data_IF_089792596214
#
_entry.id   IF_089792596214
#
_cell.length_a   1.000
_cell.length_b   1.000
_cell.length_c   1.000
_cell.angle_alpha   90.00
_cell.angle_beta   90.00
_cell.angle_gamma   90.00
#
_symmetry.space_group_name_H-M   'P 1'
#
loop_
_entity.id
_entity.type
_entity.pdbx_description
1 polymer ?
#
# COMPACT_ATOMS: atom_id res chain seq x y z
N UNK A 1 -31.17 2.09 6.57
CA UNK A 1 -29.69 2.31 6.00
C UNK A 1 -28.85 1.04 6.44
N UNK A 2 -28.13 0.05 6.09
CA UNK A 2 -27.37 -1.09 6.10
C UNK A 2 -25.96 -0.40 6.74
N UNK A 3 -25.62 -0.84 8.21
CA UNK A 3 -24.76 -0.65 8.92
C UNK A 3 -23.57 -1.19 8.43
N UNK A 4 -22.12 -0.80 7.60
CA UNK A 4 -20.86 -1.46 7.50
C UNK A 4 -19.50 -0.72 8.16
N UNK A 5 -19.16 -1.87 8.74
CA UNK A 5 -18.09 -1.60 9.58
C UNK A 5 -17.05 -1.99 8.99
N UNK A 6 -16.12 -0.78 8.71
CA UNK A 6 -14.47 -1.32 8.24
C UNK A 6 -13.57 -1.30 9.08
N UNK A 7 -12.40 -2.80 9.26
CA UNK A 7 -11.78 -2.71 10.25
C UNK A 7 -10.39 -2.93 9.40
N UNK A 8 -9.44 -2.05 10.17
CA UNK A 8 -8.35 -2.10 9.04
C UNK A 8 -6.79 -1.45 10.57
N UNK A 9 -5.50 -1.75 9.90
CA UNK A 9 -4.27 -1.21 11.00
C UNK A 9 -4.36 -0.38 11.75
N UNK A 10 -4.03 0.75 10.44
CA UNK A 10 -3.90 2.01 11.14
C UNK A 10 -4.51 2.81 9.82
N UNK A 11 -4.58 4.13 10.35
CA UNK A 11 -5.02 5.43 9.72
C UNK A 11 -4.33 5.64 8.69
N UNK A 12 -3.75 5.27 7.12
CA UNK A 12 -2.93 5.14 6.06
C UNK A 12 -4.04 6.69 5.13
N UNK A 13 -3.46 7.81 4.47
CA UNK A 13 -3.57 8.22 4.14
C UNK A 13 -4.71 8.07 2.91
N UNK A 14 -4.22 7.28 2.12
CA UNK A 14 -4.94 6.73 1.25
C UNK A 14 -6.11 6.16 1.74
N UNK A 15 -6.50 5.60 2.37
CA UNK A 15 -7.16 4.54 3.25
C UNK A 15 -8.41 5.26 4.03
N UNK A 16 -7.81 6.64 4.36
CA UNK A 16 -8.93 7.92 5.48
C UNK A 16 -9.71 8.22 4.44
N UNK A 17 -8.64 9.14 3.28
CA UNK A 17 -9.16 9.41 1.85
C UNK A 17 -10.78 9.01 1.10
N UNK A 18 -10.31 7.44 1.17
CA UNK A 18 -11.65 6.34 0.33
C UNK A 18 -12.43 6.40 1.29
N UNK A 19 -12.10 6.16 3.12
CA UNK A 19 -13.43 6.00 3.16
C UNK A 19 -14.09 7.38 3.98
N UNK A 20 -13.48 8.41 4.17
CA UNK A 20 -14.46 9.93 3.71
C UNK A 20 -14.96 9.91 2.76
N UNK A 21 -14.43 9.84 1.98
CA UNK A 21 -15.20 9.55 0.10
C UNK A 21 -16.75 8.76 0.16
N UNK A 22 -16.12 7.63 1.03
CA UNK A 22 -17.73 6.93 1.01
C UNK A 22 -18.41 7.52 2.05
N UNK A 23 -17.70 7.72 2.96
CA UNK A 23 -18.83 8.40 4.22
C UNK A 23 -19.65 9.84 3.89
N UNK A 24 -19.57 10.69 2.85
CA UNK A 24 -19.66 11.74 2.42
C UNK A 24 -20.61 11.48 0.98
N UNK A 25 -20.55 10.45 0.21
CA UNK A 25 -21.21 10.60 -1.47
C UNK A 25 -22.21 9.00 -1.10
N UNK A 26 -21.65 8.33 -0.39
CA UNK A 26 -22.89 7.25 -0.02
C UNK A 26 -23.84 7.41 0.43
N UNK A 27 -25.17 7.01 0.11
CA UNK A 27 -26.28 7.66 0.99
C UNK A 27 -27.11 5.82 1.16
N UNK A 28 -26.69 4.73 0.55
CA UNK A 28 -27.16 3.86 0.96
C UNK A 28 -26.74 3.21 2.05
N UNK A 29 -25.53 3.49 2.44
CA UNK A 29 -25.04 2.55 3.20
C UNK A 29 -24.62 3.46 4.28
N UNK A 30 -24.53 3.33 5.92
CA UNK A 30 -23.78 4.12 6.78
C UNK A 30 -22.52 3.14 6.92
N UNK A 31 -21.40 3.95 6.85
CA UNK A 31 -19.98 3.42 6.77
C UNK A 31 -19.47 3.93 8.73
N UNK A 32 -18.88 3.16 9.34
CA UNK A 32 -18.18 3.06 10.00
C UNK A 32 -16.54 2.74 10.29
N UNK A 33 -15.81 2.80 11.09
CA UNK A 33 -14.16 2.71 10.64
C UNK A 33 -13.57 2.37 12.08
N UNK A 34 -12.75 1.14 12.18
CA UNK A 34 -12.32 0.75 13.34
C UNK A 34 -10.84 0.85 13.25
N UNK A 35 -9.94 1.42 13.54
CA UNK A 35 -8.13 1.11 13.20
C UNK A 35 -8.14 0.91 14.41
N UNK A 36 -7.12 -0.25 14.13
CA UNK A 36 -6.58 -1.02 15.46
C UNK A 36 -5.86 -0.26 16.16
N UNK A 37 -4.35 0.51 15.50
CA UNK A 37 -4.03 1.74 16.16
C UNK A 37 -3.75 2.39 15.24
N UNK A 38 -3.44 4.14 16.65
CA UNK A 38 -2.99 4.90 15.85
C UNK A 38 -1.92 5.31 14.59
N UNK A 39 -1.04 4.73 14.69
CA UNK A 39 0.41 4.61 14.33
C UNK A 39 1.48 3.53 14.64
N UNK A 40 2.16 3.39 13.46
CA UNK A 40 3.71 2.62 13.22
C UNK A 40 4.66 3.15 13.48
N UNK A 41 6.03 2.84 14.14
CA UNK A 41 7.06 3.77 14.15
C UNK A 41 7.87 3.59 12.94
N UNK A 42 7.44 3.19 11.95
CA UNK A 42 7.83 3.08 10.53
C UNK A 42 7.67 3.71 9.38
N UNK A 43 6.48 4.90 9.85
CA UNK A 43 5.27 5.71 9.19
C UNK A 43 5.55 7.02 9.60
N UNK A 44 5.79 8.06 8.46
CA UNK A 44 5.78 9.35 8.97
C UNK A 44 4.73 10.38 8.58
N UNK A 45 3.59 9.37 8.39
CA UNK A 45 2.06 9.98 7.48
C UNK A 45 1.76 11.31 8.02
N UNK A 46 1.13 12.36 7.70
CA UNK A 46 0.11 13.54 8.19
C UNK A 46 -1.05 12.69 7.91
N UNK A 47 -1.83 12.44 9.27
CA UNK A 47 -3.43 12.48 8.95
C UNK A 47 -4.57 13.83 8.86
N UNK A 48 -5.18 14.06 8.07
CA UNK A 48 -6.13 15.30 7.95
C UNK A 48 -7.44 14.17 8.95
N UNK A 49 -7.08 14.53 10.47
CA UNK A 49 -8.19 14.37 11.29
C UNK A 49 -9.63 14.21 11.35
N UNK A 50 -9.92 15.75 10.51
CA UNK A 50 -11.20 16.09 10.02
C UNK A 50 -12.24 15.20 8.94
N UNK A 51 -10.85 14.13 8.36
CA UNK A 51 -11.39 13.04 7.52
C UNK A 51 -11.76 11.77 8.41
N UNK A 52 -11.60 11.56 9.59
CA UNK A 52 -11.85 10.27 10.61
C UNK A 52 -13.29 10.29 10.82
N UNK A 53 -14.54 10.73 9.92
CA UNK A 53 -15.80 10.61 10.55
C UNK A 53 -16.03 9.07 11.09
N UNK A 54 -16.92 9.10 11.35
CA UNK A 54 -17.54 7.78 12.56
C UNK A 54 -16.39 6.79 12.68
N UNK A 55 -15.17 7.12 12.96
CA UNK A 55 -13.82 6.30 13.22
C UNK A 55 -13.99 6.14 14.85
N UNK A 56 -13.00 5.14 15.53
CA UNK A 56 -12.66 4.70 16.37
C UNK A 56 -11.38 4.30 16.10
N UNK A 57 -10.14 4.75 16.88
CA UNK A 57 -8.90 4.30 16.95
C UNK A 57 -8.58 3.72 18.63
N UNK A 58 -8.38 2.42 17.63
CA UNK A 58 -7.91 1.86 19.28
C UNK A 58 -6.78 1.40 19.89
N UNK A 59 -6.24 1.00 21.10
CA UNK A 59 -5.11 0.88 21.60
C UNK A 59 -5.18 -0.39 21.34
N UNK A 60 -3.56 -0.83 21.51
CA UNK A 60 -3.64 -2.46 20.76
C UNK A 60 -1.71 -2.41 21.08
N UNK A 61 -1.70 -3.55 21.85
CA UNK A 61 -0.47 -3.82 21.96
C UNK A 61 0.16 -4.94 20.79
N UNK A 62 1.48 -4.10 20.44
CA UNK A 62 2.15 -4.68 19.17
C UNK A 62 3.73 -5.30 19.11
N UNK A 63 3.03 -6.22 18.63
CA UNK A 63 4.42 -7.35 18.48
C UNK A 63 5.07 -6.91 17.15
N UNK A 64 6.30 -6.74 17.50
CA UNK A 64 7.07 -6.34 16.12
C UNK A 64 8.07 -7.40 15.46
N UNK A 65 7.89 -7.64 14.35
CA UNK A 65 8.67 -8.91 13.57
C UNK A 65 9.53 -8.53 12.90
N UNK A 66 10.88 -8.79 12.84
CA UNK A 66 11.73 -7.91 11.95
C UNK A 66 12.00 -8.86 10.56
N UNK A 67 11.38 -8.80 9.30
CA UNK A 67 11.57 -9.69 8.41
C UNK A 67 12.50 -9.62 7.25
N UNK A 68 12.60 -9.98 6.23
CA UNK A 68 13.49 -9.64 5.59
C UNK A 68 13.44 -8.24 4.87
N UNK A 69 14.30 -7.48 5.46
CA UNK A 69 14.32 -5.85 4.16
C UNK A 69 12.94 -5.02 4.70
N UNK A 70 12.44 -5.38 6.02
CA UNK A 70 10.87 -4.49 6.91
C UNK A 70 10.83 -5.29 8.13
N UNK A 71 9.73 -4.21 8.48
CA UNK A 71 9.76 -4.46 10.26
C UNK A 71 7.76 -5.17 10.29
N UNK A 72 7.80 -5.83 10.64
CA UNK A 72 5.69 -6.04 10.43
C UNK A 72 5.63 -6.29 11.92
N UNK A 73 4.55 -5.38 11.90
CA UNK A 73 3.14 -4.92 12.79
C UNK A 73 2.36 -6.30 13.57
N UNK A 74 2.13 -6.66 14.18
CA UNK A 74 0.66 -6.66 14.72
C UNK A 74 0.44 -6.51 16.04
N UNK A 75 -1.02 -6.06 14.91
CA UNK A 75 -1.83 -5.43 16.43
C UNK A 75 -2.70 -6.60 16.87
N UNK A 76 -2.72 -6.43 18.24
CA UNK A 76 -3.97 -6.77 19.25
C UNK A 76 -4.50 -5.76 20.33
N UNK A 77 -5.52 -5.50 19.62
CA UNK A 77 -6.68 -4.55 19.91
C UNK A 77 -7.19 -4.24 21.05
N UNK A 78 -7.34 -3.77 22.27
CA UNK A 78 -8.17 -3.80 23.00
C UNK A 78 -9.44 -3.65 22.39
N UNK A 79 -10.49 -3.95 23.83
CA UNK A 79 -11.86 -3.37 22.96
C UNK A 79 -12.61 -3.72 21.95
N UNK A 80 -12.11 -4.73 20.83
CA UNK A 80 -12.61 -4.92 19.93
C UNK A 80 -14.06 -5.44 19.45
N UNK A 81 -13.89 -6.30 19.98
CA UNK A 81 -15.50 -6.89 20.40
C UNK A 81 -16.35 -5.98 20.54
N UNK A 82 -16.19 -5.34 21.78
CA UNK A 82 -17.08 -4.14 22.65
C UNK A 82 -17.40 -3.31 21.33
N UNK A 83 -16.45 -2.65 20.67
CA UNK A 83 -16.81 -1.49 19.66
C UNK A 83 -17.38 -2.18 18.70
N UNK A 84 -17.34 -3.06 18.30
CA UNK A 84 -18.19 -4.20 16.97
C UNK A 84 -19.85 -4.13 17.88
N UNK A 85 -19.85 -4.45 18.68
CA UNK A 85 -20.83 -4.95 19.46
C UNK A 85 -22.34 -3.59 19.76
N UNK A 86 -21.03 -2.26 19.83
CA UNK A 86 -22.02 -1.10 20.24
C UNK A 86 -22.21 -0.36 19.08
N UNK A 87 -21.69 -0.72 17.52
CA UNK A 87 -21.77 -0.36 16.47
C UNK A 87 -22.69 -1.19 16.14
N UNK A 88 -22.96 -2.38 16.26
CA UNK A 88 -24.08 -3.64 15.61
C UNK A 88 -23.88 -3.22 14.14
N UNK A 89 -23.12 -3.84 13.38
CA UNK A 89 -23.07 -3.77 11.84
C UNK A 89 -23.66 -4.96 11.60
N UNK A 90 -24.32 -4.20 10.18
CA UNK A 90 -24.80 -5.37 9.31
C UNK A 90 -24.08 -6.31 8.64
N UNK A 91 -22.81 -5.91 8.34
CA UNK A 91 -21.31 -6.00 7.44
C UNK A 91 -20.63 -5.97 7.67
N UNK A 92 -19.48 -6.50 8.14
CA UNK A 92 -17.98 -6.13 8.72
C UNK A 92 -17.06 -6.44 7.48
N UNK A 93 -16.19 -5.59 6.79
CA UNK A 93 -14.99 -5.94 6.09
C UNK A 93 -14.01 -5.43 7.09
N UNK A 94 -13.20 -6.77 7.16
CA UNK A 94 -11.68 -6.19 7.50
C UNK A 94 -10.40 -6.48 6.55
N UNK A 95 -9.35 -5.79 7.06
CA UNK A 95 -8.25 -6.25 5.98
C UNK A 95 -7.22 -6.95 6.86
N UNK A 96 -6.49 -7.59 6.47
CA UNK A 96 -5.45 -8.30 6.55
C UNK A 96 -5.69 -9.52 7.41
N UNK A 97 -4.94 -10.88 7.49
CA UNK A 97 -4.97 -12.18 8.16
C UNK A 97 -4.35 -11.89 9.91
N UNK A 98 -5.12 -11.21 10.82
CA UNK A 98 -4.84 -10.80 11.65
C UNK A 98 -5.95 -11.59 13.07
N UNK A 99 -5.43 -11.32 14.14
CA UNK A 99 -6.38 -11.58 15.05
C UNK A 99 -7.49 -11.02 15.11
N UNK A 100 -7.47 -9.71 14.89
CA UNK A 100 -8.77 -8.25 14.55
C UNK A 100 -9.38 -9.34 13.47
N UNK A 101 -9.39 -9.62 12.46
CA UNK A 101 -10.16 -10.23 11.53
C UNK A 101 -10.42 -11.58 12.00
N UNK A 102 -10.28 -12.05 12.23
CA UNK A 102 -10.76 -13.41 13.63
C UNK A 102 -11.49 -13.45 14.23
N UNK A 103 -11.26 -12.46 14.99
CA UNK A 103 -12.16 -12.05 16.41
C UNK A 103 -14.01 -11.62 15.72
N UNK A 104 -13.67 -10.44 14.32
CA UNK A 104 -14.35 -10.10 13.67
C UNK A 104 -15.07 -10.96 13.05
N UNK A 105 -14.59 -11.99 12.41
CA UNK A 105 -15.73 -12.93 11.77
C UNK A 105 -15.94 -13.89 12.68
N UNK A 106 -15.65 -13.99 13.93
CA UNK A 106 -16.23 -15.30 15.19
C UNK A 106 -17.80 -14.25 15.62
N UNK A 107 -17.48 -13.00 15.64
CA UNK A 107 -18.48 -12.21 16.28
C UNK A 107 -19.15 -11.87 15.08
N UNK A 108 -19.43 -11.63 13.43
CA UNK A 108 -20.36 -11.96 12.32
C UNK A 108 -21.04 -13.52 12.54
N UNK A 109 -20.31 -14.27 12.50
CA UNK A 109 -21.12 -15.64 12.98
C UNK A 109 -21.98 -15.97 13.82
N UNK A 110 -21.43 -15.05 15.02
CA UNK A 110 -22.22 -15.74 16.37
C UNK A 110 -23.77 -14.82 16.73
N UNK A 111 -23.94 -13.38 15.79
CA UNK A 111 -24.69 -12.64 15.18
C UNK A 111 -25.43 -12.85 13.83
N UNK A 112 -24.98 -13.76 13.27
CA UNK A 112 -25.67 -14.03 11.75
C UNK A 112 -25.79 -12.81 11.05
N UNK A 113 -24.20 -11.90 11.49
CA UNK A 113 -23.87 -11.04 9.95
C UNK A 113 -22.63 -11.40 9.21
N UNK A 114 -22.64 -10.54 8.39
CA UNK A 114 -21.82 -10.71 6.83
C UNK A 114 -20.20 -10.13 7.45
N UNK A 115 -19.45 -11.28 6.79
CA UNK A 115 -18.25 -10.80 7.00
C UNK A 115 -17.65 -11.07 5.52
N UNK A 116 -16.75 -10.16 5.42
CA UNK A 116 -16.13 -9.76 4.21
C UNK A 116 -14.32 -9.74 4.29
N UNK A 117 -13.76 -10.50 3.93
CA UNK A 117 -12.44 -10.44 3.89
C UNK A 117 -11.79 -9.19 2.91
N UNK A 118 -10.82 -8.39 2.96
CA UNK A 118 -10.08 -7.91 2.18
C UNK A 118 -8.66 -8.43 2.01
N UNK A 119 -7.66 -7.83 0.96
CA UNK A 119 -6.56 -8.67 1.00
C UNK A 119 -5.36 -8.34 0.10
N UNK A 120 -4.37 -7.10 0.35
CA UNK A 120 -3.88 -6.56 -0.36
C UNK A 120 -2.82 -7.67 -1.22
N UNK A 121 -2.19 -9.29 0.27
CA UNK A 121 -1.56 -10.23 -0.48
C UNK A 121 -1.67 -10.36 -1.40
N UNK A 122 -0.40 -11.07 -2.22
CA UNK A 122 -0.38 -11.82 -3.29
C UNK A 122 1.05 -13.38 -3.02
N UNK A 123 0.47 -14.19 -4.01
CA UNK A 123 1.22 -15.26 -3.99
C UNK A 123 3.06 -15.04 -3.64
N UNK A 124 3.45 -13.91 -4.15
CA UNK A 124 4.76 -13.54 -4.28
C UNK A 124 5.38 -13.04 -2.70
N UNK A 125 4.46 -11.86 -2.58
CA UNK A 125 4.70 -11.37 -1.08
C UNK A 125 3.98 -12.38 0.34
N UNK A 126 3.13 -13.39 -0.28
CA UNK A 126 3.30 -14.24 1.16
C UNK A 126 3.91 -15.55 0.88
N UNK A 127 4.77 -15.91 -0.39
CA UNK A 127 6.04 -17.30 0.06
C UNK A 127 6.44 -17.81 0.50
N UNK A 128 6.80 -16.46 1.42
CA UNK A 128 7.10 -17.36 2.90
C UNK A 128 6.91 -17.28 4.83
N UNK A 129 5.66 -17.66 4.11
CA UNK A 129 4.45 -17.49 5.15
C UNK A 129 4.59 -18.62 6.02
N UNK A 130 4.47 -18.98 7.57
CA UNK A 130 4.44 -19.70 8.30
C UNK A 130 3.08 -21.06 8.18
N UNK A 131 3.24 -22.00 8.11
CA UNK A 131 2.13 -23.19 8.91
C UNK A 131 0.91 -22.28 9.50
N UNK A 132 1.47 -21.62 10.84
CA UNK A 132 0.15 -20.96 11.30
C UNK A 132 -0.50 -19.77 10.44
N UNK A 133 0.10 -19.06 9.73
CA UNK A 133 -0.14 -18.25 9.69
C UNK A 133 -0.86 -18.67 8.06
N UNK A 134 -0.36 -19.35 7.14
CA UNK A 134 -1.31 -20.73 6.36
C UNK A 134 -2.82 -20.49 7.17
N UNK A 135 -2.49 -21.63 8.17
CA UNK A 135 -4.21 -22.06 8.92
C UNK A 135 -4.99 -20.69 9.00
N UNK A 136 -4.38 -19.45 9.70
CA UNK A 136 -5.39 -18.76 9.87
C UNK A 136 -6.33 -17.81 8.39
N UNK A 137 -5.32 -18.00 7.62
CA UNK A 137 -5.58 -17.56 6.25
C UNK A 137 -6.74 -18.61 5.60
N UNK A 138 -6.36 -19.49 5.76
CA UNK A 138 -7.52 -20.66 5.30
C UNK A 138 -8.87 -20.58 6.10
N UNK A 139 -8.91 -20.69 7.19
CA UNK A 139 -9.61 -19.75 8.62
C UNK A 139 -10.79 -19.04 7.63
N UNK A 140 -10.21 -17.93 7.69
CA UNK A 140 -10.48 -16.34 7.17
C UNK A 140 -11.24 -16.18 5.99
N UNK A 141 -10.57 -16.82 5.08
CA UNK A 141 -11.01 -16.81 3.47
C UNK A 141 -12.20 -17.82 3.14
N UNK A 142 -12.23 -19.29 3.65
CA UNK A 142 -13.34 -20.41 3.50
C UNK A 142 -14.62 -19.87 4.48
N UNK A 143 -14.47 -19.15 5.76
CA UNK A 143 -15.69 -18.73 6.00
C UNK A 143 -15.89 -17.44 6.03
N UNK A 144 -15.40 -16.38 5.39
CA UNK A 144 -15.91 -15.36 4.79
C UNK A 144 -17.27 -15.33 3.74
N UNK A 145 -17.86 -14.45 3.79
CA UNK A 145 -18.83 -14.33 2.65
C UNK A 145 -18.54 -13.89 1.87
N UNK A 146 -17.78 -13.37 1.16
CA UNK A 146 -17.17 -12.78 0.48
C UNK A 146 -15.66 -12.20 0.63
N UNK A 147 -14.90 -12.25 -0.34
CA UNK A 147 -13.42 -11.90 -0.63
C UNK A 147 -13.30 -10.90 -1.63
N UNK A 148 -12.72 -9.37 -1.14
CA UNK A 148 -12.18 -8.40 -1.96
C UNK A 148 -10.73 -8.64 -2.01
N UNK A 149 -10.20 -7.92 -3.19
CA UNK A 149 -8.72 -8.77 -3.69
C UNK A 149 -8.67 -7.34 -4.05
N UNK A 150 -7.72 -6.51 -3.64
CA UNK A 150 -7.09 -4.83 -3.66
C UNK A 150 -6.46 -5.30 -5.53
N UNK A 151 -5.89 -6.40 -5.89
CA UNK A 151 -5.16 -6.44 -7.53
C UNK A 151 -5.97 -7.87 -7.65
N UNK A 152 -5.04 -7.69 -9.42
CA UNK A 152 -5.11 -9.30 -9.85
C UNK A 152 -4.59 -9.81 -9.59
N UNK A 153 -3.48 -9.57 -8.86
CA UNK A 153 -2.79 -10.94 -8.21
C UNK A 153 -3.10 -11.28 -6.42
N UNK A 154 -3.34 -10.30 -6.01
CA UNK A 154 -4.38 -10.55 -4.88
C UNK A 154 -5.76 -11.83 -5.56
N UNK A 155 -6.09 -11.51 -6.37
CA UNK A 155 -7.30 -12.08 -6.87
C UNK A 155 -6.99 -13.43 -7.13
N UNK A 156 -6.20 -13.75 -7.83
CA UNK A 156 -5.03 -15.15 -8.21
C UNK A 156 -4.55 -15.94 -6.96
N UNK A 157 -4.12 -15.35 -6.11
CA UNK A 157 -3.79 -15.77 -4.84
C UNK A 157 -5.10 -16.44 -3.95
N UNK A 158 -5.66 -16.01 -3.72
CA UNK A 158 -7.39 -16.35 -3.21
C UNK A 158 -7.99 -17.52 -4.22
N UNK A 159 -7.92 -17.14 -5.58
CA UNK A 159 -8.69 -18.38 -6.20
C UNK A 159 -7.16 -19.77 -6.03
N UNK A 160 -5.97 -19.40 -6.14
CA UNK A 160 -5.25 -20.36 -5.55
C UNK A 160 -5.81 -21.64 -4.76
N UNK A 161 -6.01 -20.52 -3.22
CA UNK A 161 -6.59 -21.01 -1.96
C UNK A 161 -7.95 -21.52 -2.08
N UNK A 162 -8.14 -21.41 -3.03
CA UNK A 162 -9.89 -22.20 -3.62
C UNK A 162 -10.87 -21.22 -3.11
N UNK A 163 -10.48 -20.37 -2.88
CA UNK A 163 -11.56 -19.06 -2.97
C UNK A 163 -12.90 -19.15 -4.31
N UNK A 164 -13.98 -19.44 -4.14
CA UNK A 164 -15.20 -19.55 -4.92
C UNK A 164 -14.78 -18.60 -5.76
N UNK A 165 -14.74 -18.33 -7.66
CA UNK A 165 -14.43 -17.16 -8.17
C UNK A 165 -15.73 -16.39 -7.98
N UNK A 166 -16.39 -16.89 -7.51
CA UNK A 166 -18.46 -15.91 -7.48
C UNK A 166 -18.31 -15.45 -6.33
N UNK A 167 -16.98 -15.90 -4.97
CA UNK A 167 -17.00 -14.81 -3.80
C UNK A 167 -16.29 -13.75 -3.57
N UNK A 168 -15.07 -13.56 -5.09
CA UNK A 168 -13.90 -12.67 -4.91
C UNK A 168 -14.40 -11.72 -6.35
N UNK A 169 -14.51 -10.40 -5.71
CA UNK A 169 -14.60 -9.20 -6.12
C UNK A 169 -13.27 -8.34 -5.67
N UNK A 170 -13.20 -7.50 -7.40
CA UNK A 170 -11.64 -6.80 -7.43
C UNK A 170 -12.01 -5.32 -7.31
N UNK A 171 -11.65 -5.07 -6.35
CA UNK A 171 -11.62 -3.53 -5.73
C UNK A 171 -9.94 -3.19 -5.98
N UNK A 172 -9.28 -2.31 -6.68
CA UNK A 172 -7.78 -1.64 -7.10
C UNK A 172 -8.02 -1.23 -6.13
N UNK A 173 -6.55 -0.59 -5.42
CA UNK A 173 -6.55 0.51 -3.99
C UNK A 173 -6.37 1.92 -5.41
N UNK A 174 -6.75 2.62 -4.13
CA UNK A 174 -7.15 4.11 -5.26
C UNK A 174 -6.88 5.32 -4.10
N UNK A 175 -5.96 6.07 -5.22
CA UNK A 175 -5.51 7.85 -4.57
C UNK A 175 -6.38 8.71 -4.82
N UNK A 176 -6.30 9.71 -3.88
CA UNK A 176 -6.78 10.80 -4.55
C UNK A 176 -6.29 11.69 -5.17
N UNK A 177 -6.76 11.98 -6.89
CA UNK A 177 -6.86 12.35 -7.69
C UNK A 177 -6.90 13.42 -7.63
N UNK A 178 -7.18 14.56 -7.21
CA UNK A 178 -7.38 15.68 -6.61
C UNK A 178 -5.62 16.24 -6.25
N UNK A 179 -4.98 15.35 -5.56
CA UNK A 179 -3.44 15.93 -5.23
C UNK A 179 -2.23 15.58 -6.07
N UNK A 180 -2.49 14.79 -7.59
CA UNK A 180 -2.22 14.09 -8.21
C UNK A 180 -2.64 14.55 -9.66
N UNK A 181 -2.28 16.06 -9.40
CA UNK A 181 -2.92 16.43 -10.93
C UNK A 181 -2.06 16.53 -12.18
N UNK A 182 -2.34 15.79 -13.52
CA UNK A 182 -1.66 16.21 -14.76
C UNK A 182 -1.19 17.96 -15.12
N UNK A 183 0.59 17.84 -15.34
CA UNK A 183 1.29 18.86 -15.25
C UNK A 183 1.70 18.73 -16.99
N UNK A 184 1.68 19.30 -17.82
CA UNK A 184 2.56 19.59 -19.25
C UNK A 184 4.04 19.06 -18.57
N UNK A 185 4.36 18.49 -19.56
CA UNK A 185 6.21 17.67 -19.08
C UNK A 185 7.02 18.82 -20.06
N UNK A 186 7.79 19.68 -19.73
CA UNK A 186 8.64 20.40 -20.02
C UNK A 186 9.52 19.51 -21.17
N UNK A 187 9.66 19.75 -22.09
CA UNK A 187 10.59 19.30 -23.17
C UNK A 187 11.95 19.46 -22.62
N UNK A 188 12.63 18.31 -23.22
CA UNK A 188 14.08 18.19 -22.23
C UNK A 188 14.29 18.05 -20.91
N UNK A 189 13.53 17.63 -20.45
CA UNK A 189 13.59 17.47 -18.84
C UNK A 189 13.72 15.63 -18.44
N UNK A 190 14.60 15.31 -18.15
CA UNK A 190 15.55 13.86 -18.23
C UNK A 190 15.58 13.93 -16.36
N UNK A 191 14.51 13.95 -15.70
CA UNK A 191 14.58 13.87 -14.17
C UNK A 191 13.89 12.63 -14.44
N UNK A 192 14.34 11.54 -13.36
CA UNK A 192 14.06 10.35 -12.56
C UNK A 192 13.58 10.82 -11.47
N UNK A 193 12.22 10.05 -11.12
CA UNK A 193 11.94 9.66 -9.66
C UNK A 193 11.98 8.56 -9.15
N UNK A 194 12.10 8.19 -7.87
CA UNK A 194 12.08 7.43 -6.83
C UNK A 194 11.71 7.48 -5.72
N UNK A 195 10.13 7.12 -5.35
CA UNK A 195 9.27 7.50 -3.83
C UNK A 195 8.99 6.13 -3.72
N UNK A 196 9.33 6.14 -2.41
CA UNK A 196 9.13 4.77 -1.37
C UNK A 196 9.70 5.18 0.02
N UNK A 197 9.85 4.35 0.88
CA UNK A 197 11.12 3.62 1.95
C UNK A 197 12.17 3.77 1.55
N UNK A 198 13.37 4.43 2.16
CA UNK A 198 14.49 3.68 1.96
C UNK A 198 15.15 2.36 2.47
N UNK A 199 14.43 1.12 2.20
CA UNK A 199 14.86 -0.04 2.89
C UNK A 199 15.42 -1.17 1.71
N UNK A 200 15.83 -2.11 2.19
CA UNK A 200 16.54 -3.18 0.88
C UNK A 200 15.60 -3.45 -0.56
N UNK A 201 14.10 -3.99 0.29
CA UNK A 201 13.04 -3.99 -0.06
C UNK A 201 12.76 -3.60 -1.55
N UNK A 202 13.06 -2.27 -1.12
CA UNK A 202 12.33 -1.19 -2.29
C UNK A 202 13.51 -0.89 -3.49
N UNK A 203 14.71 -1.32 -3.39
CA UNK A 203 15.22 -1.79 -4.34
C UNK A 203 16.48 -0.26 -5.01
N UNK A 204 16.65 0.55 -4.33
CA UNK A 204 16.78 1.67 -4.28
C UNK A 204 18.39 1.73 -5.04
N UNK A 205 18.96 0.41 -4.52
CA UNK A 205 20.46 -0.01 -5.05
C UNK A 205 20.34 -0.39 -6.01
N UNK A 206 19.12 -1.09 -6.37
CA UNK A 206 19.48 -1.34 -8.17
C UNK A 206 18.89 -0.46 -9.00
N UNK A 207 18.47 0.60 -8.64
CA UNK A 207 18.77 1.97 -9.79
C UNK A 207 20.00 2.44 -9.62
N UNK A 208 20.59 2.82 -8.49
CA UNK A 208 21.67 3.47 -8.32
C UNK A 208 22.59 2.61 -9.36
N UNK A 209 22.88 1.65 -9.30
CA UNK A 209 23.76 0.57 -10.03
C UNK A 209 23.34 0.65 -11.75
N UNK A 210 22.38 0.53 -12.30
CA UNK A 210 21.59 0.96 -13.05
C UNK A 210 21.96 2.15 -13.85
N UNK A 211 22.33 3.37 -13.11
CA UNK A 211 22.63 4.76 -13.85
C UNK A 211 23.37 4.87 -14.10
N UNK A 212 24.82 4.54 -14.21
CA UNK A 212 26.01 4.22 -14.84
C UNK A 212 25.86 4.13 -16.35
N UNK A 213 25.03 3.01 -16.92
CA UNK A 213 24.23 2.71 -18.19
C UNK A 213 23.41 3.68 -18.99
N UNK A 214 23.06 4.95 -18.39
CA UNK A 214 22.28 5.79 -18.96
C UNK A 214 23.24 7.04 -19.23
N UNK A 215 23.11 7.08 -20.85
CA UNK A 215 24.07 7.80 -21.76
C UNK A 215 23.72 9.36 -21.71
N UNK A 216 22.46 9.74 -21.16
CA UNK A 216 21.41 10.95 -21.87
C UNK A 216 21.92 12.04 -20.61
N UNK A 217 22.34 12.71 -20.15
CA UNK A 217 22.25 13.98 -18.91
C UNK A 217 20.61 13.04 -18.54
N UNK A 218 21.19 13.06 -16.75
CA UNK A 218 19.93 12.98 -16.06
C UNK A 218 19.95 13.68 -14.74
N UNK A 219 18.79 13.91 -13.84
CA UNK A 219 19.03 13.82 -12.72
C UNK A 219 18.06 13.17 -12.07
N UNK A 220 18.32 12.28 -10.88
CA UNK A 220 17.40 11.59 -10.17
C UNK A 220 16.81 12.38 -9.21
N UNK A 221 15.86 12.28 -8.84
CA UNK A 221 15.27 13.24 -7.68
C UNK A 221 14.52 11.51 -6.68
N UNK A 222 15.30 11.45 -5.48
CA UNK A 222 14.88 10.34 -4.26
C UNK A 222 13.93 11.24 -3.37
N UNK A 223 12.66 10.57 -3.39
CA UNK A 223 11.53 10.92 -2.32
C UNK A 223 11.67 9.94 -1.00
N UNK A 224 11.50 9.94 0.29
CA UNK A 224 11.28 9.35 1.25
C UNK A 224 12.85 9.29 2.56
N UNK A 225 12.23 8.19 3.35
CA UNK A 225 13.24 8.16 4.55
C UNK A 225 13.58 6.74 4.81
N UNK A 226 14.43 6.49 5.72
CA UNK A 226 14.88 5.36 5.93
C UNK A 226 15.73 5.48 6.93
N UNK A 227 15.99 3.80 7.58
CA UNK A 227 16.97 4.07 8.98
C UNK A 227 18.56 4.50 7.88
N UNK A 228 19.41 5.92 8.89
CA UNK A 228 20.29 6.45 8.53
C UNK A 228 21.58 5.20 7.95
N UNK A 229 21.88 4.31 8.38
CA UNK A 229 22.77 2.75 8.13
C UNK A 229 22.16 2.82 6.54
N UNK A 230 21.41 2.89 6.40
CA UNK A 230 20.82 2.65 4.98
C UNK A 230 21.19 3.44 3.93
N UNK A 231 20.90 4.42 4.25
CA UNK A 231 21.13 5.85 3.94
C UNK A 231 22.48 5.78 3.70
N UNK A 232 23.24 6.02 4.26
CA UNK A 232 24.81 5.72 4.30
C UNK A 232 25.48 5.03 3.05
N UNK A 233 24.59 3.53 2.97
CA UNK A 233 25.15 2.35 2.21
C UNK A 233 24.95 2.71 0.68
N UNK A 234 23.89 3.48 0.77
CA UNK A 234 23.03 4.05 -0.92
C UNK A 234 24.30 5.42 -1.13
N UNK A 235 23.97 6.49 -0.35
CA UNK A 235 24.66 7.25 -0.70
C UNK A 235 26.41 6.88 -1.18
N UNK A 236 26.96 6.14 -0.74
CA UNK A 236 28.42 5.47 -0.24
C UNK A 236 28.80 4.83 -1.77
N UNK A 237 27.77 3.97 -2.49
CA UNK A 237 27.48 3.79 -3.54
C UNK A 237 26.95 4.17 -4.78
N UNK A 238 26.49 5.36 -4.45
CA UNK A 238 26.03 6.41 -5.66
C UNK A 238 27.76 7.13 -5.63
N UNK A 239 28.53 6.92 -4.81
CA UNK A 239 29.76 7.87 -5.12
C UNK A 239 30.46 6.64 -6.01
N UNK A 240 30.65 5.61 -5.31
CA UNK A 240 31.23 4.97 -5.99
C UNK A 240 30.84 4.67 -7.32
N UNK A 241 29.94 4.54 -7.79
CA UNK A 241 29.39 4.29 -9.22
C UNK A 241 29.29 5.35 -10.11
N UNK A 242 30.21 6.62 -9.43
CA UNK A 242 30.38 8.26 -9.86
C UNK A 242 28.80 8.96 -10.31
N UNK A 243 27.48 8.46 -10.25
CA UNK A 243 26.64 9.30 -10.31
C UNK A 243 26.45 10.41 -8.94
N UNK A 244 27.05 10.39 -7.65
CA UNK A 244 26.37 10.95 -6.59
C UNK A 244 25.93 12.55 -6.88
N UNK A 245 26.56 13.36 -7.96
CA UNK A 245 26.02 14.60 -8.67
C UNK A 245 25.15 14.61 -9.31
N UNK A 246 24.72 13.98 -9.34
CA UNK A 246 23.13 13.61 -10.27
C UNK A 246 22.03 13.28 -9.47
N UNK A 247 22.19 13.01 -8.30
CA UNK A 247 21.03 12.82 -7.34
C UNK A 247 20.77 14.03 -6.05
N UNK A 248 19.60 14.00 -6.55
CA UNK A 248 18.89 14.97 -5.24
C UNK A 248 17.70 14.16 -4.35
N UNK A 249 18.53 13.80 -2.90
CA UNK A 249 18.05 13.41 -1.80
C UNK A 249 16.55 14.27 -0.89
N UNK A 250 15.41 14.04 -1.00
CA UNK A 250 14.78 15.10 -0.96
C UNK A 250 14.18 14.81 0.54
N UNK A 251 14.20 13.62 1.24
CA UNK A 251 13.83 13.23 2.29
C UNK A 251 12.18 12.87 2.39
N UNK A 252 11.44 12.49 3.22
CA UNK A 252 10.19 12.28 3.39
C UNK A 252 9.20 13.42 2.91
N UNK A 253 8.61 13.58 1.82
CA UNK A 253 8.03 14.32 1.22
C UNK A 253 6.38 14.14 1.41
N UNK A 254 5.11 14.89 1.71
CA UNK A 254 3.91 14.45 1.40
C UNK A 254 3.17 16.00 0.89
N UNK A 255 1.31 15.89 0.33
CA UNK A 255 1.16 16.70 -0.13
C UNK A 255 1.72 17.39 -1.48
N UNK A 256 1.68 18.43 -1.32
CA UNK A 256 1.97 19.89 -2.54
C UNK A 256 3.47 19.51 -2.91
N UNK A 257 4.31 19.44 -1.92
CA UNK A 257 5.92 18.77 -2.46
C UNK A 257 6.21 17.44 -3.16
N UNK A 258 5.31 16.82 -2.44
CA UNK A 258 5.31 15.10 -3.33
C UNK A 258 4.71 15.27 -4.76
N UNK A 259 3.75 16.03 -4.75
CA UNK A 259 2.96 16.18 -5.66
C UNK A 259 4.08 16.91 -7.04
N UNK A 260 4.64 17.87 -6.41
CA UNK A 260 5.52 18.31 -7.70
C UNK A 260 6.76 17.51 -7.60
N UNK A 261 6.99 16.66 -7.24
CA UNK A 261 7.71 15.68 -7.38
C UNK A 261 7.77 14.95 -8.64
N UNK A 262 6.26 14.23 -7.95
CA UNK A 262 6.12 13.88 -9.87
C UNK A 262 5.74 14.96 -10.81
N UNK A 263 5.81 15.87 -10.73
CA UNK A 263 5.10 16.95 -11.97
C UNK A 263 6.54 16.92 -12.77
N UNK A 264 7.41 17.21 -11.90
CA UNK A 264 8.57 17.48 -12.38
C UNK A 264 9.38 16.29 -13.02
N UNK A 265 9.05 15.02 -12.44
CA UNK A 265 9.79 13.76 -13.19
C UNK A 265 9.34 13.60 -14.80
N UNK A 266 10.25 13.09 -15.48
CA UNK A 266 10.00 12.34 -16.58
C UNK A 266 9.84 11.36 -16.32
N UNK A 267 10.04 10.50 -15.99
CA UNK A 267 10.05 8.87 -15.66
C UNK A 267 9.66 8.52 -14.34
N UNK A 268 8.93 8.03 -13.60
CA UNK A 268 8.84 6.84 -12.34
C UNK A 268 9.37 5.94 -12.32
N UNK A 269 10.34 5.73 -11.19
CA UNK A 269 11.37 4.60 -11.43
C UNK A 269 10.88 3.47 -10.09
N UNK A 270 10.17 2.44 -10.14
CA UNK A 270 9.59 1.60 -9.03
C UNK A 270 10.59 0.45 -9.26
N UNK A 271 12.00 -0.11 -9.02
CA UNK A 271 12.83 -0.73 -8.76
C UNK A 271 12.85 -2.31 -7.58
N UNK A 272 11.25 -2.31 -7.16
CA UNK A 272 11.25 -2.51 -5.53
C UNK A 272 11.62 -4.49 -5.89
N UNK A 273 11.81 -5.16 -4.74
CA UNK A 273 12.22 -6.65 -4.88
C UNK A 273 10.89 -7.07 -4.35
N UNK A 274 9.48 -6.63 -3.83
CA UNK A 274 8.42 -6.57 -3.37
C UNK A 274 7.67 -5.23 -3.15
N UNK A 275 6.44 -5.66 -3.33
CA UNK A 275 5.36 -4.64 -3.50
C UNK A 275 3.88 -5.23 -4.25
N UNK A 276 3.10 -5.53 -2.91
CA UNK A 276 1.94 -5.88 -2.75
C UNK A 276 1.03 -5.41 -4.04
N UNK A 277 0.95 -4.11 -3.98
CA UNK A 277 0.73 -2.88 -5.22
C UNK A 277 1.40 -1.82 -5.34
N UNK A 278 2.28 -1.37 -4.64
CA UNK A 278 2.62 0.25 -5.06
C UNK A 278 1.60 1.37 -5.42
N UNK A 279 1.25 1.99 -4.71
CA UNK A 279 0.08 2.69 -4.79
C UNK A 279 1.32 4.35 -5.77
N UNK A 280 2.31 4.24 -5.21
CA UNK A 280 3.41 5.21 -5.92
C UNK A 280 3.23 5.17 -7.77
N UNK A 281 3.15 4.11 -7.62
CA UNK A 281 2.12 3.84 -9.34
C UNK A 281 1.12 4.88 -9.80
N UNK A 282 -0.15 4.60 -9.19
CA UNK A 282 -1.08 5.51 -9.01
C UNK A 282 -0.64 6.97 -8.91
N UNK A 283 -0.05 7.54 -8.31
CA UNK A 283 0.51 8.74 -8.05
C UNK A 283 1.41 9.43 -9.61
N UNK A 284 1.98 8.36 -9.49
CA UNK A 284 2.95 9.09 -10.85
C UNK A 284 2.05 9.04 -12.06
N UNK A 285 0.70 7.89 -12.57
CA UNK A 285 -0.31 8.18 -13.84
C UNK A 285 -0.58 9.45 -12.84
N UNK A 286 -1.83 9.57 -12.07
CA UNK A 286 -2.05 10.88 -12.27
C UNK A 286 -1.65 12.11 -12.49
N UNK A 287 -0.08 12.38 -12.06
CA UNK A 287 0.08 13.63 -12.62
C UNK A 287 1.39 13.25 -13.97
N UNK A 288 0.31 11.79 -15.04
CA UNK A 288 1.10 11.84 -16.36
C UNK A 288 2.67 11.77 -16.29
N UNK A 289 2.66 10.97 -15.81
CA UNK A 289 4.39 10.56 -15.57
C UNK A 289 4.65 8.95 -16.03
N UNK A 290 5.49 8.72 -16.84
CA UNK A 290 5.48 7.31 -17.40
C UNK A 290 6.46 6.70 -16.60
N UNK A 291 6.04 5.32 -16.13
CA UNK A 291 6.58 4.41 -15.15
C UNK A 291 7.57 3.30 -15.79
N UNK A 292 8.71 3.18 -14.75
CA UNK A 292 9.52 1.70 -15.14
C UNK A 292 9.09 0.93 -13.75
N UNK A 293 8.64 -0.04 -13.95
CA UNK A 293 7.98 -0.84 -12.71
C UNK A 293 8.69 -1.85 -12.55
N UNK A 294 9.02 -2.79 -11.78
CA UNK A 294 9.60 -4.03 -10.99
C UNK A 294 8.57 -5.00 -11.47
N UNK A 295 8.91 -5.93 -12.16
CA UNK A 295 8.06 -7.23 -12.26
C UNK A 295 7.73 -7.41 -10.58
N UNK A 296 8.45 -7.84 -10.08
CA UNK A 296 7.73 -7.30 -8.57
C UNK A 296 7.06 -6.75 -7.58
N UNK A 297 6.28 -5.47 -8.23
CA UNK A 297 5.43 -4.58 -8.00
C UNK A 297 4.29 -5.11 -8.65
N UNK A 298 2.92 -6.02 -7.46
CA UNK A 298 1.98 -6.73 -8.14
C UNK A 298 1.27 -5.66 -8.82
N UNK A 299 1.02 -4.36 -8.55
CA UNK A 299 -0.14 -3.55 -8.51
C UNK A 299 0.19 -3.35 -10.23
N UNK A 300 1.51 -3.45 -10.37
CA UNK A 300 2.20 -2.80 -11.92
C UNK A 300 1.32 -3.48 -12.96
N UNK A 301 0.95 -4.83 -13.07
CA UNK A 301 -0.13 -5.58 -13.57
C UNK A 301 -1.68 -4.93 -14.11
N UNK A 302 -1.83 -4.40 -13.17
CA UNK A 302 -3.15 -3.73 -13.34
C UNK A 302 -2.97 -2.14 -13.89
N UNK A 303 -2.15 -1.75 -13.87
CA UNK A 303 -1.83 -0.01 -13.77
C UNK A 303 -0.96 0.39 -14.93
N UNK A 304 0.13 -0.58 -15.27
CA UNK A 304 1.38 -0.74 -16.69
C UNK A 304 0.61 -0.83 -17.32
N UNK A 305 0.74 0.12 -18.57
CA UNK A 305 0.25 -0.96 -19.85
C UNK A 305 1.44 -0.59 -20.93
N UNK A 306 2.62 -1.87 -21.28
CA UNK A 306 3.65 -1.50 -21.93
C UNK A 306 3.58 -1.11 -23.34
N UNK A 307 4.13 0.53 -23.82
CA UNK A 307 3.97 0.88 -24.96
C UNK A 307 3.52 1.92 -24.71
N UNK A 308 2.53 2.48 -23.81
CA UNK A 308 1.31 3.21 -23.52
C UNK A 308 1.63 4.39 -22.30
N UNK A 309 1.54 3.81 -21.08
CA UNK A 309 2.25 4.44 -19.77
C UNK A 309 3.18 4.05 -19.24
N UNK A 310 4.29 3.44 -19.74
CA UNK A 310 5.18 2.17 -18.93
C UNK A 310 5.76 1.16 -19.35
N UNK A 311 6.53 0.48 -18.82
CA UNK A 311 7.05 -0.43 -18.63
C UNK A 311 7.19 -1.40 -17.70
N UNK A 312 7.58 -2.84 -17.29
CA UNK A 312 7.53 -3.78 -16.77
C UNK A 312 8.99 -4.28 -16.86
N UNK A 313 9.46 -4.52 -15.81
CA UNK A 313 11.05 -4.69 -16.45
C UNK A 313 11.57 -5.76 -15.29
N UNK A 314 12.52 -6.40 -15.26
CA UNK A 314 13.29 -7.12 -14.25
C UNK A 314 14.41 -6.60 -13.84
N UNK A 315 14.22 -5.93 -12.51
CA UNK A 315 15.46 -5.07 -11.75
C UNK A 315 15.95 -5.67 -11.21
N UNK A 316 16.63 -7.16 -11.42
CA UNK A 316 18.01 -7.73 -11.15
C UNK A 316 18.98 -8.52 -12.61
#
# INVERSE_FOLDING_TARGET
>A
MSKVLLITNIPAPYRVDLFYYMQTHQQTHEFFVIYTNRNEDNRQWVIDERKLLQSTILESKIIKHKGEGDVHYLHIPQHLTREITRINPDVVIAWEYNPSAVKALLWCRRHGRKFIHLTDGTLYSERGIGRVQKLMRHIIIHHADACIASSTKAKEKLLHWGVPERKIFLSLLTVDISRFRYAEKRENQHTLLFVGRIIPLKGLDLLLRALPKVHQPFELLIVGDGEAEEKAKLMAMAEETHVAQHIRWLGFQSGEPLADAYRRASVFVLPTREDCFGLVLLEALCSGTPIVASKYADGAYDTVHPGENGLIVDPE
#
